data_IF_899066374347
#
_entry.id   IF_899066374347
#
_cell.length_a   1.000
_cell.length_b   1.000
_cell.length_c   1.000
_cell.angle_alpha   90.00
_cell.angle_beta   90.00
_cell.angle_gamma   90.00
#
_symmetry.space_group_name_H-M   'P 1'
#
loop_
_entity.id
_entity.type
_entity.pdbx_description
1 polymer ?
#
# COMPACT_ATOMS: atom_id res chain seq x y z
N UNK A 1 -82.72 -0.18 -51.44
CA UNK A 1 -82.23 0.03 -50.31
C UNK A 1 -80.81 -0.87 -50.02
N UNK A 2 -79.64 -0.72 -50.10
CA UNK A 2 -78.31 -0.67 -50.13
C UNK A 2 -77.75 0.13 -49.17
N UNK A 3 -76.98 -1.30 -48.25
CA UNK A 3 -76.69 -1.40 -46.71
C UNK A 3 -74.89 -1.19 -47.27
N UNK A 4 -75.15 -0.58 -47.16
CA UNK A 4 -72.90 -0.35 -46.60
C UNK A 4 -72.10 -0.56 -45.31
N UNK A 5 -71.77 -1.75 -45.44
CA UNK A 5 -70.63 -2.18 -44.11
C UNK A 5 -69.50 -1.86 -44.41
N UNK A 6 -69.39 -0.46 -43.54
CA UNK A 6 -67.41 -0.21 -43.58
C UNK A 6 -67.06 -1.38 -42.83
N UNK A 7 -65.95 -1.63 -43.15
CA UNK A 7 -64.96 -2.17 -41.97
C UNK A 7 -63.88 -1.55 -41.59
N UNK A 8 -63.80 -1.07 -40.33
CA UNK A 8 -63.12 -0.49 -40.02
C UNK A 8 -61.71 -1.37 -39.67
N UNK A 9 -60.00 -1.42 -40.27
CA UNK A 9 -59.37 -2.05 -40.26
C UNK A 9 -58.40 -1.07 -38.96
N UNK A 10 -58.18 -1.80 -38.02
CA UNK A 10 -57.51 -1.29 -36.90
C UNK A 10 -56.24 -1.64 -36.78
N UNK A 11 -55.65 -0.68 -37.34
CA UNK A 11 -53.78 -1.42 -37.19
C UNK A 11 -53.76 -0.62 -35.96
N UNK A 12 -52.98 -2.01 -35.34
CA UNK A 12 -52.24 -1.72 -34.18
C UNK A 12 -50.62 -1.88 -34.57
N UNK A 13 -50.34 -0.19 -34.38
CA UNK A 13 -49.20 -0.11 -34.29
C UNK A 13 -48.16 -0.62 -33.08
N UNK A 14 -47.87 -1.70 -33.04
CA UNK A 14 -46.59 -2.04 -31.86
C UNK A 14 -45.74 -1.25 -32.34
N UNK A 15 -45.64 -0.46 -31.21
CA UNK A 15 -43.99 0.29 -31.31
C UNK A 15 -43.23 -0.52 -30.39
N UNK A 16 -42.41 -1.54 -31.13
CA UNK A 16 -41.22 -1.80 -30.32
C UNK A 16 -39.97 -0.75 -30.19
N UNK A 17 -40.51 -0.56 -28.63
CA UNK A 17 -39.54 0.34 -28.22
C UNK A 17 -38.13 -0.55 -27.62
N UNK A 18 -37.41 -0.24 -28.90
CA UNK A 18 -35.64 -1.04 -28.54
C UNK A 18 -35.29 -0.17 -27.46
N UNK A 19 -35.38 -1.14 -25.89
CA UNK A 19 -34.73 -0.04 -24.90
C UNK A 19 -33.26 -1.06 -25.44
N UNK A 20 -32.30 0.28 -26.23
CA UNK A 20 -30.55 0.41 -25.64
C UNK A 20 -30.54 0.16 -24.55
N UNK A 21 -30.25 -0.90 -24.25
CA UNK A 21 -29.99 -1.11 -22.77
C UNK A 21 -28.08 -1.11 -22.96
N UNK A 22 -27.66 0.15 -22.53
CA UNK A 22 -26.12 0.27 -22.70
C UNK A 22 -25.35 -0.70 -22.31
N UNK A 23 -24.81 -1.24 -23.05
CA UNK A 23 -23.87 -2.36 -22.66
C UNK A 23 -22.80 -1.56 -21.40
N UNK A 24 -23.04 -2.11 -19.61
CA UNK A 24 -22.33 -1.75 -18.92
C UNK A 24 -20.91 -1.55 -19.27
N UNK A 25 -20.20 -0.60 -19.28
CA UNK A 25 -18.72 0.03 -19.21
C UNK A 25 -17.89 -0.60 -18.23
N UNK A 26 -17.12 -2.08 -18.17
CA UNK A 26 -16.67 -2.49 -17.17
C UNK A 26 -14.91 -2.14 -17.55
N UNK A 27 -13.72 -1.92 -16.36
CA UNK A 27 -13.00 -1.69 -16.57
C UNK A 27 -11.91 -2.83 -15.26
N UNK A 28 -10.59 -2.97 -15.93
CA UNK A 28 -10.11 -4.04 -15.25
C UNK A 28 -8.50 -3.54 -14.81
N UNK A 29 -8.36 -2.65 -13.11
CA UNK A 29 -6.95 -2.76 -12.80
C UNK A 29 -6.04 -3.35 -12.12
N UNK A 30 -5.15 -3.74 -12.37
CA UNK A 30 -3.75 -4.34 -11.96
C UNK A 30 -3.04 -3.39 -10.81
N UNK A 31 -4.05 -3.99 -9.61
CA UNK A 31 -3.25 -3.30 -8.16
C UNK A 31 -1.24 -3.11 -8.26
N UNK A 32 -1.10 -4.59 -8.69
CA UNK A 32 0.28 -4.60 -8.34
C UNK A 32 1.28 -4.05 -9.18
N UNK A 33 0.94 -3.89 -10.49
CA UNK A 33 1.26 -3.14 -11.47
C UNK A 33 1.31 -1.61 -10.72
N UNK A 34 0.37 -0.96 -10.51
CA UNK A 34 -0.18 0.29 -9.90
C UNK A 34 1.40 0.60 -8.63
N UNK A 35 1.26 -0.42 -7.35
CA UNK A 35 2.27 -0.21 -6.15
C UNK A 35 3.70 -0.55 -7.22
N UNK A 36 3.78 -1.18 -7.60
CA UNK A 36 5.14 -1.34 -8.63
C UNK A 36 5.95 -0.09 -9.03
N UNK A 37 4.55 0.83 -9.79
CA UNK A 37 4.84 1.31 -11.04
C UNK A 37 4.42 3.01 -10.67
N UNK A 38 3.94 3.09 -9.61
CA UNK A 38 4.05 4.56 -9.23
C UNK A 38 4.70 5.27 -8.59
N UNK A 39 5.15 6.86 -8.71
CA UNK A 39 6.00 7.09 -7.96
C UNK A 39 5.49 7.56 -6.58
N UNK A 40 4.45 7.44 -6.38
CA UNK A 40 4.44 7.36 -4.75
C UNK A 40 4.56 6.69 -4.08
N UNK A 41 4.80 5.27 -4.44
CA UNK A 41 5.62 4.25 -3.50
C UNK A 41 6.95 4.19 -3.53
N UNK A 42 7.65 5.32 -4.93
CA UNK A 42 9.05 5.44 -4.56
C UNK A 42 9.26 6.59 -2.89
N UNK A 43 8.30 7.60 -3.16
CA UNK A 43 8.25 8.66 -2.13
C UNK A 43 7.78 8.39 -0.59
N UNK A 44 7.19 7.07 -0.49
CA UNK A 44 6.63 6.73 0.75
C UNK A 44 8.12 6.02 1.03
N UNK A 45 8.73 4.91 0.63
CA UNK A 45 10.23 4.24 1.04
C UNK A 45 10.94 5.19 1.39
N UNK A 46 11.37 6.40 0.28
CA UNK A 46 12.39 7.81 0.91
C UNK A 46 12.02 8.33 2.00
N UNK A 47 10.73 8.52 2.27
CA UNK A 47 10.09 9.45 2.89
C UNK A 47 10.22 8.38 4.41
N UNK A 48 10.23 7.22 4.64
CA UNK A 48 10.70 5.66 5.15
C UNK A 48 11.88 6.04 5.83
N UNK A 49 12.76 5.69 4.60
CA UNK A 49 14.27 5.38 4.77
C UNK A 49 15.10 6.82 5.68
N UNK A 50 14.10 8.83 5.37
CA UNK A 50 15.05 9.19 5.73
C UNK A 50 14.49 9.53 7.52
N UNK A 51 13.38 8.85 7.61
CA UNK A 51 12.56 9.43 9.06
C UNK A 51 13.35 8.13 10.06
N UNK A 52 13.95 6.55 9.67
CA UNK A 52 13.90 5.80 10.36
C UNK A 52 15.49 5.90 10.00
N UNK A 53 16.33 6.21 9.45
CA UNK A 53 17.57 5.73 9.32
C UNK A 53 18.52 6.58 10.46
N UNK A 54 18.34 7.53 11.11
CA UNK A 54 19.30 8.04 12.43
C UNK A 54 18.58 7.06 13.52
N UNK A 55 17.58 6.65 13.86
CA UNK A 55 17.31 5.57 14.81
C UNK A 55 17.82 4.21 14.17
N UNK A 56 18.15 3.66 13.19
CA UNK A 56 18.88 2.57 12.72
C UNK A 56 20.60 3.23 13.14
N UNK A 57 20.82 3.74 12.40
CA UNK A 57 22.40 4.01 13.04
C UNK A 57 22.27 4.66 14.51
N UNK A 58 21.83 5.30 15.36
CA UNK A 58 21.97 4.92 16.48
C UNK A 58 22.17 3.01 17.20
N UNK A 59 21.04 2.62 16.63
CA UNK A 59 20.92 1.04 17.08
C UNK A 59 22.38 0.59 17.21
N UNK A 60 23.06 0.92 15.10
CA UNK A 60 24.25 0.02 14.91
C UNK A 60 25.28 0.83 15.96
N UNK A 61 25.62 1.97 16.36
CA UNK A 61 26.32 2.33 17.32
C UNK A 61 26.68 1.68 18.64
N UNK A 62 25.18 1.90 19.39
CA UNK A 62 24.62 1.09 20.61
C UNK A 62 25.62 -0.28 20.21
N UNK A 63 25.05 -1.31 19.35
CA UNK A 63 25.47 -2.37 18.92
C UNK A 63 27.29 -2.34 18.91
N UNK A 64 27.77 -1.24 18.31
CA UNK A 64 29.20 -1.62 18.24
C UNK A 64 29.90 -1.26 19.64
N UNK A 65 29.18 -0.17 20.65
CA UNK A 65 29.62 0.32 21.59
C UNK A 65 29.24 -0.78 22.83
N UNK A 66 28.10 -1.63 22.97
CA UNK A 66 28.23 -3.17 23.59
C UNK A 66 29.48 -4.12 23.49
N UNK A 67 29.61 -4.50 21.75
CA UNK A 67 30.45 -5.32 21.58
C UNK A 67 31.59 -4.73 22.20
N UNK A 68 32.25 -3.84 22.32
CA UNK A 68 33.79 -3.23 22.45
C UNK A 68 33.66 -3.42 24.34
N UNK A 69 32.95 -2.64 24.38
CA UNK A 69 32.73 -3.02 26.13
C UNK A 69 32.83 -4.59 26.62
N UNK A 70 32.36 -5.26 25.91
CA UNK A 70 32.14 -6.42 26.34
C UNK A 70 33.46 -7.37 26.06
N UNK A 71 33.86 -7.24 24.91
CA UNK A 71 35.29 -7.14 24.27
C UNK A 71 36.84 -7.00 25.35
N UNK A 72 36.68 -5.76 25.96
CA UNK A 72 37.23 -5.21 26.78
C UNK A 72 36.91 -5.86 28.00
N UNK A 73 36.06 -5.94 28.41
CA UNK A 73 35.43 -7.21 30.10
C UNK A 73 36.14 -8.22 29.66
N UNK A 74 36.36 -9.16 28.50
CA UNK A 74 36.67 -10.06 28.36
C UNK A 74 38.31 -10.38 28.04
N UNK A 75 38.96 -9.67 27.83
CA UNK A 75 40.39 -8.95 27.33
C UNK A 75 41.15 -8.95 29.03
N UNK A 76 40.15 -7.97 29.84
CA UNK A 76 41.36 -7.09 30.63
C UNK A 76 40.44 -7.66 32.10
N UNK A 77 39.83 -8.07 32.51
CA UNK A 77 38.93 -9.11 33.38
C UNK A 77 39.97 -9.75 34.43
N UNK A 78 41.22 -9.76 34.12
CA UNK A 78 41.94 -10.89 34.72
C UNK A 78 43.18 -9.75 35.68
N UNK A 79 43.01 -8.51 34.97
CA UNK A 79 44.13 -7.49 35.35
C UNK A 79 42.87 -6.40 35.89
N UNK A 80 41.87 -6.49 36.07
CA UNK A 80 40.90 -4.99 36.61
C UNK A 80 40.93 -5.39 38.20
N UNK A 81 40.86 -4.36 38.85
CA UNK A 81 40.54 -4.49 40.35
C UNK A 81 38.58 -4.73 40.30
N UNK A 82 38.27 -5.52 41.11
CA UNK A 82 36.79 -5.77 42.01
C UNK A 82 35.93 -4.58 41.50
N UNK A 83 36.09 -3.38 41.86
CA UNK A 83 35.21 -2.17 41.45
C UNK A 83 35.19 -1.55 39.83
N UNK A 84 36.09 -1.76 39.18
CA UNK A 84 36.24 -1.54 37.89
C UNK A 84 35.62 -2.65 37.21
N UNK A 85 35.69 -4.35 37.34
CA UNK A 85 34.80 -5.05 37.25
C UNK A 85 33.40 -4.53 37.26
N UNK A 86 33.25 -4.46 38.57
CA UNK A 86 31.55 -4.02 38.44
C UNK A 86 30.96 -3.43 38.10
N UNK A 87 31.71 -2.51 37.57
CA UNK A 87 31.44 -0.84 37.07
C UNK A 87 30.90 -1.11 35.41
N UNK A 88 32.41 -1.96 34.82
CA UNK A 88 31.63 -2.52 33.32
C UNK A 88 30.99 -3.60 33.60
N UNK A 89 30.84 -4.21 34.14
CA UNK A 89 29.48 -5.08 34.33
C UNK A 89 28.27 -4.78 34.00
N UNK A 90 27.78 -3.65 35.40
CA UNK A 90 27.05 -2.60 35.30
C UNK A 90 26.65 -1.86 33.94
N UNK A 91 27.55 -1.21 33.52
CA UNK A 91 27.15 -0.89 32.57
C UNK A 91 27.01 -1.45 31.04
N UNK A 92 27.88 -2.69 30.65
CA UNK A 92 27.32 -3.78 29.94
C UNK A 92 25.72 -4.23 30.07
N UNK A 93 25.68 -4.49 31.09
CA UNK A 93 24.16 -4.56 31.53
C UNK A 93 22.99 -3.32 31.00
N UNK A 94 23.01 -2.53 31.92
CA UNK A 94 23.04 -1.32 31.74
C UNK A 94 22.22 -1.12 30.21
N UNK A 95 23.68 -1.15 29.03
CA UNK A 95 23.56 -0.90 27.83
C UNK A 95 23.00 -1.90 26.94
N UNK A 96 22.95 -2.86 27.49
CA UNK A 96 22.47 -4.36 26.70
C UNK A 96 20.76 -3.90 27.16
N UNK A 97 20.20 -3.98 27.96
CA UNK A 97 19.06 -3.43 28.61
C UNK A 97 18.50 -2.24 27.44
N UNK A 98 18.96 -1.10 27.46
CA UNK A 98 18.89 -0.06 26.40
C UNK A 98 18.69 -0.42 25.17
N UNK A 99 19.61 -1.15 24.56
CA UNK A 99 19.85 -1.43 23.18
C UNK A 99 18.13 -2.32 22.79
N UNK A 100 17.77 -3.50 23.63
CA UNK A 100 16.59 -4.32 23.69
C UNK A 100 15.70 -3.59 23.75
N UNK A 101 15.59 -2.41 24.41
CA UNK A 101 14.65 -1.21 24.52
C UNK A 101 14.04 -0.73 23.70
N UNK A 102 15.78 -0.25 22.72
CA UNK A 102 15.57 0.95 21.64
C UNK A 102 14.98 0.17 20.24
N UNK A 103 15.49 -1.11 20.69
CA UNK A 103 15.46 -2.06 19.25
C UNK A 103 14.06 -2.67 19.13
N UNK A 104 13.02 -2.90 19.98
CA UNK A 104 11.72 -3.21 20.17
C UNK A 104 11.06 -1.98 19.86
N UNK A 105 11.32 -0.55 20.41
CA UNK A 105 10.71 0.42 19.99
C UNK A 105 11.39 0.86 18.56
N UNK A 106 11.97 0.35 18.17
CA UNK A 106 12.28 0.77 16.68
C UNK A 106 11.78 0.13 15.64
N UNK A 107 11.26 -1.21 15.96
CA UNK A 107 10.58 -2.54 15.05
C UNK A 107 9.33 -1.98 15.13
N UNK A 108 8.57 -1.55 16.58
CA UNK A 108 7.21 -1.30 16.49
C UNK A 108 6.72 -0.30 15.84
N UNK A 109 7.66 0.89 15.91
CA UNK A 109 7.24 2.15 15.12
C UNK A 109 7.67 2.44 13.56
N UNK A 110 8.71 1.34 13.24
CA UNK A 110 8.84 0.87 11.69
C UNK A 110 7.45 0.63 11.34
N UNK A 111 6.98 -0.57 11.56
CA UNK A 111 5.74 -1.07 11.56
C UNK A 111 4.64 -0.79 11.37
N UNK A 112 4.37 0.44 12.66
CA UNK A 112 3.22 1.10 12.46
C UNK A 112 3.29 2.25 11.62
N UNK A 113 4.50 2.89 11.44
CA UNK A 113 4.62 3.98 10.25
C UNK A 113 4.45 3.47 8.59
N UNK A 114 5.35 1.78 8.52
CA UNK A 114 5.00 1.45 7.31
C UNK A 114 2.99 0.73 7.00
N UNK A 115 2.86 0.35 8.19
CA UNK A 115 1.49 0.50 7.96
C UNK A 115 0.44 1.44 7.40
N UNK A 116 0.98 2.69 8.06
CA UNK A 116 -0.35 3.96 8.15
C UNK A 116 0.37 5.16 6.76
N UNK A 117 1.64 4.03 6.06
CA UNK A 117 2.24 4.87 5.05
C UNK A 117 1.25 3.93 3.58
N UNK A 118 0.98 3.07 4.06
CA UNK A 118 0.53 1.57 2.68
C UNK A 118 -1.00 2.03 2.76
N UNK A 119 -1.84 2.27 4.11
CA UNK A 119 -2.42 2.80 3.99
C UNK A 119 -2.84 3.77 3.30
N UNK A 120 -2.44 5.23 3.76
CA UNK A 120 -2.51 6.52 2.85
C UNK A 120 -2.56 6.03 1.25
N UNK A 121 -1.27 5.34 0.63
CA UNK A 121 -1.37 4.82 -0.45
C UNK A 121 -2.55 4.10 -1.03
N UNK A 122 -2.81 3.32 -0.49
CA UNK A 122 -3.88 2.58 -0.62
C UNK A 122 -5.15 3.43 -1.03
N UNK A 123 -5.56 4.48 0.15
CA UNK A 123 -6.66 5.61 -0.04
C UNK A 123 -6.39 6.06 -1.10
N UNK A 124 -5.26 6.87 -1.90
CA UNK A 124 -4.82 7.27 -2.94
C UNK A 124 -4.99 6.56 -4.06
N UNK A 125 -4.50 5.47 -4.36
CA UNK A 125 -4.99 4.89 -5.21
C UNK A 125 -6.60 4.26 -5.56
N UNK A 126 -7.52 4.00 -4.52
CA UNK A 126 -8.86 4.20 -4.40
C UNK A 126 -9.61 5.34 -4.94
N UNK A 127 -8.96 6.53 -4.66
CA UNK A 127 -9.11 8.01 -4.91
C UNK A 127 -9.58 8.26 -6.56
N UNK A 128 -7.87 7.84 -6.97
CA UNK A 128 -7.24 7.65 -8.50
C UNK A 128 -8.55 6.56 -9.23
N UNK A 129 -8.88 5.65 -8.66
CA UNK A 129 -9.22 4.42 -9.50
C UNK A 129 -11.11 5.26 -9.78
N UNK A 130 -11.75 5.51 -8.46
CA UNK A 130 -13.18 6.45 -8.68
C UNK A 130 -12.72 7.69 -9.78
N UNK A 131 -11.90 8.44 -9.59
CA UNK A 131 -11.66 9.49 -10.56
C UNK A 131 -11.68 8.84 -12.15
N UNK A 132 -10.88 7.78 -12.55
CA UNK A 132 -10.89 7.08 -13.87
C UNK A 132 -11.89 6.79 -13.94
N UNK A 133 -13.20 5.70 -12.98
CA UNK A 133 -14.26 5.38 -13.61
C UNK A 133 -15.41 6.56 -13.62
N UNK A 134 -15.40 7.43 -12.82
CA UNK A 134 -16.14 8.68 -13.18
C UNK A 134 -15.83 9.26 -14.32
N UNK A 135 -14.41 9.91 -14.88
CA UNK A 135 -14.17 10.52 -16.26
C UNK A 135 -13.91 9.55 -17.21
N UNK A 136 -14.29 8.02 -16.91
CA UNK A 136 -14.14 7.55 -18.61
C UNK A 136 -15.71 6.71 -18.77
N UNK A 137 -16.63 6.82 -17.28
CA UNK A 137 -18.19 6.73 -17.49
C UNK A 137 -18.38 4.71 -17.50
N UNK A 138 -17.21 4.44 -16.60
CA UNK A 138 -17.28 3.05 -15.97
C UNK A 138 -18.25 2.87 -14.83
N UNK A 139 -19.12 1.76 -15.24
CA UNK A 139 -20.47 1.20 -14.35
C UNK A 139 -19.28 0.53 -13.16
N UNK A 140 -18.51 -0.80 -13.65
CA UNK A 140 -17.76 -1.17 -12.70
C UNK A 140 -16.23 -1.18 -13.32
N UNK A 141 -15.41 -1.08 -11.96
CA UNK A 141 -13.51 -1.44 -12.40
C UNK A 141 -13.72 -2.47 -11.54
N UNK A 142 -12.68 -3.85 -11.76
CA UNK A 142 -12.82 -5.04 -10.88
C UNK A 142 -10.97 -5.20 -10.44
N UNK A 143 -10.72 -5.76 -9.52
CA UNK A 143 -9.38 -5.54 -9.66
C UNK A 143 -8.66 -7.00 -10.81
N UNK A 144 -7.75 -7.49 -11.60
CA UNK A 144 -7.16 -8.10 -12.32
C UNK A 144 -6.96 -9.52 -11.84
N UNK A 145 -6.90 -9.80 -10.28
CA UNK A 145 -7.05 -10.96 -9.29
C UNK A 145 -7.91 -11.76 -9.17
N UNK A 146 -9.52 -10.68 -9.40
CA UNK A 146 -10.46 -11.04 -9.63
C UNK A 146 -11.45 -11.77 -10.45
N UNK A 147 -10.38 -11.37 -12.09
CA UNK A 147 -10.82 -11.77 -12.85
C UNK A 147 -10.37 -13.33 -13.78
N UNK A 148 -10.29 -13.96 -13.95
CA UNK A 148 -9.28 -14.87 -14.35
C UNK A 148 -8.85 -15.12 -15.55
N UNK A 149 -9.33 -13.99 -16.54
CA UNK A 149 -9.49 -13.41 -17.60
C UNK A 149 -10.42 -12.25 -17.68
N UNK A 150 -9.33 -11.18 -18.26
CA UNK A 150 -9.74 -9.99 -19.26
C UNK A 150 -8.75 -10.05 -20.14
N UNK A 151 -9.62 -9.05 -21.22
CA UNK A 151 -9.11 -8.43 -22.43
C UNK A 151 -8.30 -7.08 -21.82
N UNK A 152 -7.29 -7.27 -23.00
CA UNK A 152 -6.51 -5.79 -22.57
C UNK A 152 -7.00 -4.56 -22.69
N UNK A 153 -8.02 -4.55 -24.02
CA UNK A 153 -9.07 -3.46 -23.89
C UNK A 153 -9.96 -3.14 -23.08
N UNK A 154 -10.11 -3.81 -21.70
CA UNK A 154 -10.38 -3.58 -20.63
C UNK A 154 -9.42 -2.80 -19.07
N UNK A 155 -8.55 -3.17 -20.21
CA UNK A 155 -7.27 -2.66 -18.70
C UNK A 155 -6.89 -1.19 -18.28
N UNK A 156 -7.38 -0.72 -17.19
CA UNK A 156 -7.24 0.63 -17.05
C UNK A 156 -5.94 1.32 -16.40
N UNK A 157 -5.17 0.09 -15.91
CA UNK A 157 -4.05 0.18 -14.97
C UNK A 157 -3.10 1.37 -15.53
N UNK A 158 -3.28 1.83 -16.51
CA UNK A 158 -2.13 3.03 -16.86
C UNK A 158 -2.83 4.56 -16.62
N UNK A 159 -4.02 4.52 -16.78
CA UNK A 159 -5.33 5.92 -16.95
C UNK A 159 -5.14 5.83 -15.26
N UNK A 160 -5.27 4.83 -14.18
CA UNK A 160 -4.64 5.03 -12.76
C UNK A 160 -3.50 5.93 -12.59
N UNK A 161 -2.50 4.96 -13.11
CA UNK A 161 -1.02 5.40 -12.50
C UNK A 161 -1.03 6.63 -13.10
N UNK A 162 -1.32 7.22 -14.17
CA UNK A 162 -1.47 8.20 -14.27
C UNK A 162 -2.29 9.59 -13.67
N UNK A 163 -3.40 8.78 -12.67
CA UNK A 163 -4.01 9.81 -11.97
C UNK A 163 -3.79 9.80 -10.65
N UNK A 164 -2.58 9.10 -9.91
CA UNK A 164 -1.75 9.18 -8.81
C UNK A 164 -0.35 9.60 -8.93
N UNK A 165 0.17 9.68 -9.86
CA UNK A 165 0.99 11.01 -10.22
C UNK A 165 1.01 12.12 -10.74
#
# INVERSE_FOLDING_TARGET
MKRFGGVLVFVLSVFCASAFADAAKIGVVDLQKIMQTSSQMKDVQQKLEKEFKPRRDKLVAMEASLKTDMEKFKRDNAVMSATQKKDLEKKIVAAQQQFERDGQQYQQELSTANNEAMEGLYSKVRAAISKVAKDGKYDLIVQKDAAPFSADTLDVTDKVVKAIN
#
